data_IF_429972172721
#
_entry.id   IF_429972172721
#
_cell.length_a   1.000
_cell.length_b   1.000
_cell.length_c   1.000
_cell.angle_alpha   90.00
_cell.angle_beta   90.00
_cell.angle_gamma   90.00
#
_symmetry.space_group_name_H-M   'P 1'
#
loop_
_entity.id
_entity.type
_entity.pdbx_description
1 polymer ?
#
# COMPACT_ATOMS: atom_id res chain seq x y z
N UNK A 1 10.63 -31.77 11.88
CA UNK A 1 10.03 -30.44 11.47
C UNK A 1 10.48 -29.44 11.49
N UNK A 2 12.14 -29.43 12.56
CA UNK A 2 12.16 -27.78 12.81
C UNK A 2 13.12 -27.07 12.07
N UNK A 3 13.76 -28.21 10.96
CA UNK A 3 14.68 -27.61 10.18
C UNK A 3 14.27 -26.94 9.11
N UNK A 4 12.88 -27.34 8.38
CA UNK A 4 12.20 -26.66 7.35
C UNK A 4 11.40 -25.37 7.88
N UNK A 5 11.32 -25.49 9.27
CA UNK A 5 10.74 -23.70 10.11
C UNK A 5 12.21 -23.03 9.87
N UNK A 6 13.23 -23.38 10.06
CA UNK A 6 14.59 -22.49 10.19
C UNK A 6 14.84 -21.82 8.46
N UNK A 7 14.73 -22.79 7.17
CA UNK A 7 14.80 -22.40 5.70
C UNK A 7 13.51 -21.36 5.29
N UNK A 8 13.02 -21.82 5.87
CA UNK A 8 11.73 -20.17 5.71
C UNK A 8 12.00 -19.05 6.31
N UNK A 9 12.75 -18.81 7.32
CA UNK A 9 12.99 -17.94 8.30
C UNK A 9 14.24 -17.22 7.30
N UNK A 10 15.28 -17.98 6.90
CA UNK A 10 16.55 -17.38 6.14
C UNK A 10 16.40 -16.53 4.94
N UNK A 11 15.22 -16.86 4.14
CA UNK A 11 14.51 -16.58 3.14
C UNK A 11 14.53 -15.09 3.14
N UNK A 12 13.79 -14.94 4.17
CA UNK A 12 13.12 -13.35 4.49
C UNK A 12 14.43 -12.15 4.69
N UNK A 13 15.72 -12.55 5.40
CA UNK A 13 16.60 -12.05 5.87
C UNK A 13 17.77 -11.10 4.83
N UNK A 14 17.42 -12.11 2.93
CA UNK A 14 18.01 -11.41 2.31
C UNK A 14 18.09 -10.70 1.84
N UNK A 15 17.05 -9.57 1.24
CA UNK A 15 15.89 -8.51 0.42
C UNK A 15 17.19 -7.24 1.21
N UNK A 16 18.03 -7.56 2.77
CA UNK A 16 18.04 -6.08 3.43
C UNK A 16 19.21 -5.50 2.96
N UNK A 17 19.92 -5.22 1.87
CA UNK A 17 20.67 -4.17 1.63
C UNK A 17 20.57 -3.65 0.59
N UNK A 18 20.53 -1.94 0.52
CA UNK A 18 19.85 -1.13 -0.33
C UNK A 18 19.67 0.67 0.45
N UNK A 19 20.96 0.83 0.57
CA UNK A 19 21.27 2.05 2.02
C UNK A 19 20.35 3.48 0.45
N UNK A 20 20.04 4.42 1.19
CA UNK A 20 19.56 5.77 1.11
C UNK A 20 20.69 6.50 0.54
N UNK A 21 20.32 7.45 -0.30
CA UNK A 21 20.16 8.90 -0.04
C UNK A 21 19.99 9.85 -1.22
N UNK A 22 19.22 10.90 -1.36
CA UNK A 22 19.29 12.11 -1.94
C UNK A 22 18.16 11.90 -3.00
N UNK A 23 17.19 12.25 -3.62
CA UNK A 23 16.48 13.44 -4.64
C UNK A 23 16.23 12.99 -5.76
N UNK A 24 15.00 11.90 -5.32
CA UNK A 24 14.46 10.90 -6.67
C UNK A 24 13.14 11.53 -7.04
N UNK A 25 12.96 11.73 -7.91
CA UNK A 25 11.59 11.78 -8.79
C UNK A 25 11.11 10.61 -8.90
N UNK A 26 9.76 10.34 -8.85
CA UNK A 26 8.98 8.76 -8.68
C UNK A 26 9.02 8.12 -10.12
N UNK A 27 9.74 8.75 -10.69
CA UNK A 27 10.16 8.42 -12.54
C UNK A 27 11.79 8.00 -12.85
N UNK A 28 12.23 7.58 -11.72
CA UNK A 28 13.85 7.13 -11.69
C UNK A 28 13.41 5.86 -11.65
N UNK A 29 13.92 5.25 -12.60
CA UNK A 29 14.06 3.07 -12.51
C UNK A 29 14.84 3.20 -11.46
N UNK A 30 15.90 4.09 -11.00
CA UNK A 30 16.56 3.66 -9.93
C UNK A 30 15.89 3.34 -8.07
N UNK A 31 14.77 4.44 -8.35
CA UNK A 31 13.75 4.82 -7.23
C UNK A 31 12.86 3.48 -6.92
N UNK A 32 12.38 3.04 -8.12
CA UNK A 32 11.24 1.57 -8.13
C UNK A 32 12.01 0.49 -7.73
N UNK A 33 13.16 0.07 -7.21
CA UNK A 33 13.54 -0.85 -6.83
C UNK A 33 13.55 -1.33 -5.12
N UNK A 34 11.92 -1.15 -5.07
CA UNK A 34 11.89 -1.89 -3.63
C UNK A 34 11.47 0.10 -2.88
N UNK A 35 12.03 1.11 -2.32
CA UNK A 35 12.15 1.89 -2.65
C UNK A 35 10.47 2.97 -1.64
N UNK A 36 9.55 2.52 -2.59
CA UNK A 36 8.69 2.61 -2.63
C UNK A 36 7.62 2.17 -1.16
N UNK A 37 8.16 1.16 -1.32
CA UNK A 37 7.39 0.37 -0.28
C UNK A 37 7.61 0.93 1.33
N UNK A 38 8.99 1.21 1.36
CA UNK A 38 9.94 2.36 2.41
C UNK A 38 9.01 3.57 2.81
N UNK A 39 8.76 4.43 1.45
CA UNK A 39 8.40 5.93 1.45
C UNK A 39 6.65 5.78 1.79
N UNK A 40 6.16 5.04 1.77
CA UNK A 40 4.87 4.76 1.84
C UNK A 40 4.40 3.61 3.20
N UNK A 41 5.34 3.39 3.25
CA UNK A 41 5.24 3.09 4.66
C UNK A 41 4.52 3.28 5.91
N UNK A 42 4.25 4.88 6.10
CA UNK A 42 3.45 5.36 6.73
C UNK A 42 2.13 5.31 6.20
N UNK A 43 1.90 5.98 5.18
CA UNK A 43 0.25 5.48 4.77
C UNK A 43 -0.13 4.53 4.40
N UNK A 44 0.45 3.56 4.43
CA UNK A 44 -0.01 1.98 4.73
C UNK A 44 -0.19 1.69 5.94
N UNK A 45 0.68 2.02 6.32
CA UNK A 45 -0.19 1.90 8.31
C UNK A 45 -1.05 2.78 8.91
N UNK A 46 -1.44 4.05 8.31
CA UNK A 46 -2.30 4.35 8.84
C UNK A 46 -3.43 3.76 8.62
N UNK A 47 -3.80 3.66 7.14
CA UNK A 47 -4.64 2.58 6.53
C UNK A 47 -5.10 1.56 6.85
N UNK A 48 -4.42 0.41 7.04
CA UNK A 48 -4.11 -0.60 8.14
C UNK A 48 -4.54 -0.66 9.55
N UNK A 49 -4.43 0.53 10.20
CA UNK A 49 -4.74 0.86 11.20
C UNK A 49 -6.42 1.24 11.62
N UNK A 50 -6.59 2.00 10.32
CA UNK A 50 -8.29 2.90 10.24
C UNK A 50 -9.42 1.39 9.51
N UNK A 51 -8.10 0.38 8.72
CA UNK A 51 -9.83 -0.82 8.19
C UNK A 51 -9.52 -1.66 9.66
N UNK A 52 -8.60 -1.65 10.41
CA UNK A 52 -8.51 -2.85 11.22
C UNK A 52 -10.00 -2.43 12.47
N UNK A 53 -9.78 -0.74 12.83
CA UNK A 53 -10.66 -0.55 13.74
C UNK A 53 -12.22 0.12 13.09
N UNK A 54 -12.25 -0.21 11.42
CA UNK A 54 -13.48 -0.02 11.10
C UNK A 54 -14.40 -1.45 11.20
N UNK A 55 -13.13 -2.85 10.72
CA UNK A 55 -13.96 -3.93 11.32
C UNK A 55 -13.79 -4.46 12.45
N UNK A 56 -13.26 -3.74 13.45
CA UNK A 56 -13.29 -4.10 14.96
C UNK A 56 -14.88 -3.89 15.62
N UNK A 57 -15.09 -2.18 14.88
CA UNK A 57 -15.61 -1.32 15.64
C UNK A 57 -16.20 -0.84 14.40
N UNK A 58 -17.13 -1.23 13.85
CA UNK A 58 -18.07 -0.86 11.80
C UNK A 58 -18.81 0.48 13.12
N UNK A 59 -18.52 2.01 12.75
CA UNK A 59 -19.08 2.87 12.91
C UNK A 59 -19.03 4.21 11.69
N UNK A 60 -19.99 4.99 11.42
CA UNK A 60 -19.81 6.08 10.34
C UNK A 60 -18.63 6.76 10.53
N UNK A 61 -17.62 7.11 12.38
CA UNK A 61 -16.79 7.53 11.98
C UNK A 61 -15.34 6.48 11.81
N UNK A 62 -15.40 5.58 12.23
CA UNK A 62 -14.51 4.24 11.71
C UNK A 62 -14.16 4.38 9.94
N UNK A 63 -15.62 4.14 9.47
CA UNK A 63 -15.87 4.20 8.33
C UNK A 63 -14.93 5.44 6.88
N UNK A 64 -15.61 6.50 7.85
CA UNK A 64 -15.14 7.54 7.03
C UNK A 64 -13.58 7.78 7.53
N UNK A 65 -13.14 7.26 8.63
CA UNK A 65 -11.42 7.40 8.77
C UNK A 65 -10.75 6.42 7.75
N UNK A 66 -11.70 5.13 7.44
CA UNK A 66 -10.74 4.61 6.94
C UNK A 66 -10.84 4.60 5.52
N UNK A 67 -11.97 5.24 4.57
CA UNK A 67 -12.39 6.01 3.93
C UNK A 67 -10.95 7.01 3.42
N UNK A 68 -10.90 7.56 4.45
CA UNK A 68 -9.87 8.92 3.96
C UNK A 68 -8.63 8.12 3.97
N UNK A 69 -8.26 7.47 4.82
CA UNK A 69 -6.82 6.96 5.09
C UNK A 69 -6.96 5.83 3.86
N UNK A 70 -7.21 5.03 3.07
CA UNK A 70 -7.25 4.48 1.84
C UNK A 70 -7.20 5.35 0.93
N UNK A 71 -7.89 6.53 0.48
CA UNK A 71 -7.58 7.35 -0.44
C UNK A 71 -6.34 8.41 -0.43
N UNK A 72 -6.26 8.26 0.72
CA UNK A 72 -4.27 9.27 0.82
C UNK A 72 -3.26 8.23 0.53
N UNK A 73 -3.43 7.11 0.79
CA UNK A 73 -2.42 5.50 0.96
C UNK A 73 -2.57 5.53 -1.16
N UNK A 74 -3.77 5.51 -1.99
CA UNK A 74 -4.08 5.35 -2.91
C UNK A 74 -3.07 6.66 -3.60
N UNK A 75 -3.72 8.14 -3.31
CA UNK A 75 -3.19 9.12 -4.16
C UNK A 75 -1.86 8.59 -3.67
N UNK A 76 -1.09 8.53 -3.15
CA UNK A 76 0.77 8.54 -2.78
C UNK A 76 1.24 7.38 -3.46
N UNK A 77 0.12 5.98 -3.86
CA UNK A 77 1.09 5.03 -5.01
C UNK A 77 0.81 5.42 -6.25
N UNK A 78 0.04 6.53 -6.40
CA UNK A 78 -0.22 6.89 -7.79
C UNK A 78 1.04 7.51 -8.86
N UNK A 79 2.02 7.89 -8.12
CA UNK A 79 3.19 8.56 -8.77
C UNK A 79 4.16 7.31 -9.55
N UNK A 80 4.17 5.84 -8.43
CA UNK A 80 4.81 4.51 -8.88
C UNK A 80 4.64 3.61 -9.78
N UNK A 81 3.45 4.27 -10.78
CA UNK A 81 2.99 3.78 -11.77
C UNK A 81 4.21 3.48 -12.96
N UNK A 82 5.24 3.60 -12.69
CA UNK A 82 6.18 3.82 -13.78
C UNK A 82 7.58 2.67 -12.93
N UNK A 83 7.13 2.66 -11.47
CA UNK A 83 7.83 1.43 -10.74
C UNK A 83 7.09 -0.03 -10.90
N UNK A 84 5.97 -0.20 -11.12
CA UNK A 84 5.20 -1.30 -11.43
C UNK A 84 5.84 -1.87 -12.59
N UNK A 85 6.10 -1.32 -14.13
CA UNK A 85 7.24 -1.81 -14.66
C UNK A 85 8.37 -2.51 -14.71
N UNK A 86 8.94 -1.94 -13.99
CA UNK A 86 9.93 -2.87 -13.01
C UNK A 86 10.13 -4.12 -11.90
N UNK A 87 8.71 -3.71 -11.24
CA UNK A 87 8.37 -4.69 -10.80
C UNK A 87 7.72 -6.19 -11.16
N UNK A 88 7.12 -5.54 -12.69
CA UNK A 88 6.40 -6.74 -13.60
C UNK A 88 4.91 -6.46 -13.37
N UNK A 89 4.95 -5.39 -13.14
CA UNK A 89 2.78 -5.30 -13.68
C UNK A 89 3.27 -4.26 -14.41
N UNK A 90 2.89 -4.55 -15.52
CA UNK A 90 2.92 -3.16 -16.65
C UNK A 90 1.99 -1.80 -15.96
N UNK A 91 2.22 -0.64 -16.69
CA UNK A 91 1.73 1.00 -16.06
C UNK A 91 0.34 0.82 -16.48
N UNK A 92 -0.23 0.30 -16.96
CA UNK A 92 -1.75 0.18 -17.68
C UNK A 92 -2.85 -0.40 -16.47
N UNK A 93 -2.08 -1.40 -15.91
CA UNK A 93 -2.84 -2.49 -15.23
C UNK A 93 -2.60 -1.67 -13.81
N UNK A 94 -1.64 -1.26 -13.33
CA UNK A 94 -1.03 -0.53 -12.14
C UNK A 94 -2.10 0.39 -11.95
N UNK A 95 -2.35 1.42 -12.93
CA UNK A 95 -3.16 2.46 -13.07
C UNK A 95 -4.88 1.89 -13.59
N UNK A 96 -4.95 0.95 -13.75
CA UNK A 96 -6.30 0.33 -13.46
C UNK A 96 -6.64 -0.26 -12.14
N UNK A 97 -5.41 -0.87 -11.82
CA UNK A 97 -6.14 -0.99 -10.47
C UNK A 97 -5.64 -0.09 -9.45
N UNK A 98 -5.54 1.19 -9.41
CA UNK A 98 -5.80 2.34 -8.70
C UNK A 98 -6.93 2.79 -9.02
N UNK A 99 -7.42 2.73 -9.90
CA UNK A 99 -8.95 3.27 -10.92
C UNK A 99 -9.92 2.63 -10.07
N UNK A 100 -9.63 1.21 -9.92
CA UNK A 100 -10.33 0.15 -9.49
C UNK A 100 -11.08 0.58 -7.79
N UNK A 101 -9.69 0.67 -7.18
CA UNK A 101 -9.69 0.49 -6.01
C UNK A 101 -10.54 2.30 -5.47
N UNK A 102 -10.47 3.06 -6.17
CA UNK A 102 -10.96 4.58 -5.94
C UNK A 102 -12.71 4.23 -6.31
N UNK A 103 -12.99 3.44 -7.51
CA UNK A 103 -14.44 3.15 -7.85
C UNK A 103 -14.97 2.73 -6.20
N UNK A 104 -14.14 1.54 -5.75
CA UNK A 104 -14.52 0.65 -4.51
C UNK A 104 -14.44 1.40 -3.64
N UNK A 105 -13.70 2.14 -3.84
CA UNK A 105 -13.88 3.37 -2.29
C UNK A 105 -14.90 4.19 -2.48
N UNK A 106 -15.21 4.76 -3.69
CA UNK A 106 -16.23 5.99 -3.81
C UNK A 106 -17.79 4.95 -3.50
N UNK A 107 -17.87 4.22 -3.91
CA UNK A 107 -19.09 2.85 -3.72
C UNK A 107 -19.12 2.89 -1.90
N UNK A 108 -18.18 2.97 -1.56
CA UNK A 108 -18.36 2.15 0.20
C UNK A 108 -19.17 3.87 0.64
N UNK A 109 -20.49 3.33 0.60
CA UNK A 109 -21.34 3.97 2.06
C UNK A 109 -21.00 4.15 3.44
N UNK A 110 -21.00 4.99 4.05
CA UNK A 110 -20.72 5.17 5.63
C UNK A 110 -21.79 5.09 5.78
N UNK A 111 -22.34 6.05 5.59
CA UNK A 111 -23.65 6.88 6.05
C UNK A 111 -24.73 5.86 6.69
N UNK A 112 -24.94 4.26 5.86
CA UNK A 112 -25.80 3.37 6.33
C UNK A 112 -25.20 2.01 7.09
N UNK A 113 -24.25 2.44 7.86
CA UNK A 113 -23.78 1.92 9.20
C UNK A 113 -24.74 2.49 10.19
N UNK A 114 -25.34 1.40 10.53
CA UNK A 114 -26.33 1.74 11.64
C UNK A 114 -25.48 1.13 12.89
N UNK A 115 -25.73 1.97 14.13
CA UNK A 115 -24.59 2.76 15.23
C UNK A 115 -24.88 1.74 15.96
#
# INVERSE_FOLDING_TARGET
>A
MKTKLLYLLLVVCLVGIGSCNKDKDSDDPAYCAGSYLTDLNEEYSVMISAALAYTMGPTVENCNTYKTAMQTYLDALRPYGNCAALAGESRTQWQASIDNAEADLADLDCSSIEE
#
